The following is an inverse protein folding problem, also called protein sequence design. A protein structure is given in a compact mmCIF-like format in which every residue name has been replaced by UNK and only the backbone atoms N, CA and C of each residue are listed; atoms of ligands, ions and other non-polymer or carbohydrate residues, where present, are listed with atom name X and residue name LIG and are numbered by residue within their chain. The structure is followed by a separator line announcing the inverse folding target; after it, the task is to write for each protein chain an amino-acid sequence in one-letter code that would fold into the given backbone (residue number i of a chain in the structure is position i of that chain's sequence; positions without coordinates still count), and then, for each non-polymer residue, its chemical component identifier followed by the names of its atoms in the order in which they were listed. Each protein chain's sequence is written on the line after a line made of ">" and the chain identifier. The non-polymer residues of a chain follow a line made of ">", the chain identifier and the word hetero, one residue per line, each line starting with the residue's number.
data_IF_133950979580
#
_entry.id   IF_133950979580
#
_cell.length_a   1.000
_cell.length_b   1.000
_cell.length_c   1.000
_cell.angle_alpha   90.00
_cell.angle_beta   90.00
_cell.angle_gamma   90.00
#
_symmetry.space_group_name_H-M   'P 1'
#
loop_
_entity.id
_entity.type
_entity.pdbx_description
1 polymer ?
#
# COMPACT_ATOMS: atom_id res chain seq x y z
N UNK A 1 3.90 -41.32 -25.67
CA UNK A 1 3.45 -40.61 -24.42
C UNK A 1 3.55 -39.01 -24.63
N UNK A 2 4.19 -38.63 -24.98
CA UNK A 2 4.42 -36.83 -25.44
C UNK A 2 4.04 -36.92 -27.12
N UNK A 3 2.95 -36.88 -27.76
CA UNK A 3 3.09 -36.22 -29.33
C UNK A 3 4.06 -34.75 -29.25
N UNK A 4 3.83 -34.52 -27.93
CA UNK A 4 4.50 -32.91 -28.24
C UNK A 4 5.68 -32.74 -28.08
N UNK A 5 6.79 -31.76 -28.35
CA UNK A 5 8.53 -31.96 -28.21
C UNK A 5 8.09 -30.88 -26.92
N UNK A 6 9.27 -31.22 -26.18
CA UNK A 6 9.28 -30.68 -24.42
C UNK A 6 9.33 -29.21 -24.73
N UNK A 7 9.50 -28.26 -25.35
CA UNK A 7 9.30 -26.90 -25.54
C UNK A 7 7.48 -26.40 -25.20
N UNK A 8 7.27 -26.63 -26.68
CA UNK A 8 5.81 -26.90 -26.71
C UNK A 8 4.90 -27.28 -25.12
N UNK A 9 5.45 -28.82 -24.85
CA UNK A 9 4.75 -29.19 -23.27
C UNK A 9 5.11 -28.07 -22.39
N UNK A 10 5.71 -27.32 -22.36
CA UNK A 10 6.66 -26.26 -21.20
C UNK A 10 5.69 -25.18 -21.35
N UNK A 11 5.45 -24.74 -23.03
CA UNK A 11 4.46 -23.72 -22.85
C UNK A 11 3.32 -23.79 -22.55
N UNK A 12 2.72 -25.11 -22.65
CA UNK A 12 1.39 -25.52 -22.34
C UNK A 12 1.44 -25.47 -20.57
N UNK A 13 2.18 -25.92 -19.56
CA UNK A 13 2.48 -26.28 -18.79
C UNK A 13 2.41 -24.63 -17.89
N UNK A 14 2.95 -23.73 -18.55
CA UNK A 14 3.35 -22.23 -17.80
C UNK A 14 1.65 -21.81 -18.25
N UNK A 15 0.61 -22.20 -18.19
CA UNK A 15 -0.71 -21.30 -18.50
C UNK A 15 -1.43 -22.11 -17.86
N UNK A 16 -1.27 -23.39 -17.56
CA UNK A 16 -1.94 -24.06 -16.35
C UNK A 16 -2.13 -23.58 -14.78
N UNK A 17 -3.09 -23.30 -14.17
CA UNK A 17 -3.40 -23.29 -13.01
C UNK A 17 -2.03 -23.97 -12.26
N UNK A 18 -1.41 -23.44 -10.73
CA UNK A 18 -0.12 -24.07 -10.15
C UNK A 18 -1.11 -25.42 -9.52
N UNK A 19 -2.26 -25.14 -9.09
CA UNK A 19 -2.74 -26.63 -8.50
C UNK A 19 -3.27 -27.73 -9.32
N UNK A 20 -3.18 -27.56 -10.78
CA UNK A 20 -3.19 -28.62 -12.11
C UNK A 20 -2.04 -28.85 -12.46
N UNK A 21 -1.01 -28.19 -12.09
CA UNK A 21 0.22 -28.94 -12.59
C UNK A 21 0.87 -29.69 -11.47
N UNK A 22 0.26 -29.31 -10.00
CA UNK A 22 0.58 -30.48 -9.21
C UNK A 22 0.03 -31.55 -9.07
N UNK A 23 -1.30 -31.42 -9.45
CA UNK A 23 -2.29 -32.34 -10.06
C UNK A 23 -1.89 -32.93 -11.08
N UNK A 24 -1.02 -32.97 -11.98
CA UNK A 24 -0.98 -33.59 -12.93
C UNK A 24 0.33 -33.89 -13.20
N UNK A 25 1.43 -34.12 -12.02
CA UNK A 25 2.34 -35.16 -11.16
C UNK A 25 1.79 -36.45 -10.86
N UNK A 26 0.73 -36.20 -10.41
CA UNK A 26 -0.04 -37.48 -9.62
C UNK A 26 -0.99 -38.23 -10.92
N UNK A 27 -0.95 -38.09 -11.72
CA UNK A 27 -1.63 -38.54 -13.00
C UNK A 27 -1.05 -40.15 -13.61
N UNK A 28 0.63 -39.39 -14.12
CA UNK A 28 1.10 -41.05 -14.01
C UNK A 28 2.72 -41.05 -13.91
N UNK A 29 3.60 -41.90 -13.91
CA UNK A 29 4.90 -41.87 -13.46
C UNK A 29 5.81 -40.94 -14.59
N UNK A 30 5.03 -40.73 -15.88
CA UNK A 30 6.26 -40.21 -16.63
C UNK A 30 5.72 -38.97 -16.82
N UNK A 31 4.40 -38.15 -16.26
CA UNK A 31 3.96 -37.09 -16.24
C UNK A 31 4.98 -36.68 -14.64
N UNK A 32 5.07 -37.10 -13.71
CA UNK A 32 5.83 -36.74 -12.63
C UNK A 32 7.40 -37.07 -12.86
N UNK A 33 7.93 -37.54 -13.36
CA UNK A 33 8.96 -37.88 -14.16
C UNK A 33 9.26 -36.38 -14.48
N UNK A 34 8.86 -35.57 -15.88
CA UNK A 34 8.90 -34.88 -16.61
C UNK A 34 8.52 -33.52 -15.72
N UNK A 35 7.73 -33.41 -14.64
CA UNK A 35 7.65 -32.05 -14.01
C UNK A 35 9.01 -32.12 -13.19
N UNK A 36 9.53 -33.14 -12.33
CA UNK A 36 10.32 -33.30 -12.05
C UNK A 36 11.83 -32.32 -12.54
N UNK A 37 12.29 -33.22 -13.52
CA UNK A 37 13.01 -32.78 -14.57
C UNK A 37 13.24 -31.43 -14.80
N UNK A 38 11.71 -30.76 -15.05
CA UNK A 38 11.46 -28.96 -15.71
C UNK A 38 11.08 -28.16 -14.74
N UNK A 39 11.49 -29.02 -13.35
CA UNK A 39 10.52 -28.17 -12.08
C UNK A 39 10.96 -26.84 -12.41
N UNK A 40 12.43 -26.21 -12.16
CA UNK A 40 12.31 -24.86 -12.12
C UNK A 40 12.24 -24.03 -13.43
N UNK A 41 12.00 -24.67 -14.65
CA UNK A 41 11.63 -23.87 -15.90
C UNK A 41 10.09 -23.94 -15.80
N UNK A 42 9.19 -24.80 -15.28
CA UNK A 42 7.88 -24.89 -15.46
C UNK A 42 7.34 -23.80 -14.12
N UNK A 43 7.95 -23.91 -12.86
CA UNK A 43 7.17 -22.78 -11.81
C UNK A 43 7.75 -21.67 -12.35
N UNK A 44 9.21 -21.12 -12.71
CA UNK A 44 9.45 -20.20 -13.45
C UNK A 44 8.50 -19.11 -14.24
N UNK A 45 8.27 -20.31 -15.38
CA UNK A 45 7.71 -19.74 -16.46
C UNK A 45 6.10 -19.37 -16.04
N UNK A 46 5.61 -20.34 -14.95
CA UNK A 46 4.18 -20.14 -14.22
C UNK A 46 4.12 -18.94 -13.07
N UNK A 47 5.34 -18.86 -12.62
CA UNK A 47 5.65 -17.71 -11.79
C UNK A 47 5.03 -16.20 -12.26
N UNK A 48 5.79 -16.10 -13.31
CA UNK A 48 5.79 -15.05 -14.42
C UNK A 48 4.74 -14.87 -15.47
N UNK A 49 3.90 -15.63 -15.85
CA UNK A 49 2.75 -16.08 -16.08
C UNK A 49 1.87 -15.49 -15.32
N UNK A 50 1.56 -16.26 -13.88
CA UNK A 50 0.55 -15.77 -13.23
C UNK A 50 0.78 -14.50 -12.16
N UNK A 51 1.62 -13.64 -12.81
CA UNK A 51 2.22 -12.07 -11.76
C UNK A 51 2.40 -12.50 -10.82
N UNK A 52 3.09 -13.94 -10.50
CA UNK A 52 3.82 -13.55 -8.75
C UNK A 52 4.85 -13.34 -8.63
N UNK A 53 5.73 -12.77 -9.72
CA UNK A 53 6.80 -11.94 -9.70
C UNK A 53 6.91 -11.42 -10.90
N UNK A 54 7.49 -10.19 -10.85
CA UNK A 54 7.83 -9.60 -12.14
C UNK A 54 8.82 -9.97 -13.20
N UNK A 55 8.42 -9.51 -14.17
CA UNK A 55 9.20 -10.19 -15.61
C UNK A 55 10.50 -10.45 -15.81
N UNK A 56 10.96 -9.06 -14.83
CA UNK A 56 12.70 -8.57 -14.74
C UNK A 56 13.72 -9.71 -14.01
N UNK A 57 12.50 -10.71 -13.08
CA UNK A 57 13.19 -11.56 -11.86
C UNK A 57 13.84 -12.71 -12.83
N UNK A 58 14.98 -13.29 -12.40
CA UNK A 58 15.23 -14.47 -13.46
C UNK A 58 15.79 -15.56 -12.74
N UNK A 59 16.31 -14.87 -11.01
CA UNK A 59 16.42 -15.86 -10.09
C UNK A 59 15.54 -16.23 -9.29
N UNK A 60 15.95 -16.95 -7.88
CA UNK A 60 15.31 -17.18 -6.83
C UNK A 60 16.14 -15.95 -6.11
N UNK A 61 17.00 -16.03 -5.86
CA UNK A 61 18.01 -14.98 -5.01
C UNK A 61 17.61 -13.90 -5.34
N UNK A 62 17.32 -12.93 -6.30
CA UNK A 62 16.81 -12.01 -6.92
C UNK A 62 15.42 -11.36 -6.45
N UNK A 63 14.19 -12.84 -6.01
CA UNK A 63 13.14 -12.55 -5.57
C UNK A 63 13.18 -12.04 -4.47
N UNK A 64 14.25 -12.45 -3.84
CA UNK A 64 14.60 -12.72 -2.08
C UNK A 64 14.98 -10.47 -2.03
N UNK A 65 15.81 -10.45 -2.69
CA UNK A 65 16.02 -8.92 -2.51
C UNK A 65 15.14 -8.29 -2.60
N UNK A 66 13.99 -8.55 -3.57
CA UNK A 66 12.50 -7.92 -3.59
C UNK A 66 11.59 -8.15 -3.43
N UNK A 67 11.37 -9.14 -2.54
CA UNK A 67 10.63 -9.76 -1.35
C UNK A 67 11.17 -9.71 -0.03
N UNK A 68 10.30 -8.87 0.69
CA UNK A 68 10.88 -9.40 2.38
C UNK A 68 11.45 -10.85 2.83
N UNK A 69 12.64 -10.56 3.86
CA UNK A 69 13.39 -11.81 3.93
C UNK A 69 12.26 -12.90 4.51
N UNK A 70 10.99 -12.42 5.97
CA UNK A 70 10.26 -13.14 6.40
C UNK A 70 9.12 -13.50 5.50
N UNK A 71 8.66 -13.10 4.13
CA UNK A 71 7.89 -13.57 3.33
C UNK A 71 8.42 -14.91 2.00
N UNK A 72 9.47 -14.82 2.34
CA UNK A 72 10.39 -15.59 1.69
C UNK A 72 11.43 -16.54 2.23
N UNK A 73 11.13 -16.41 3.44
CA UNK A 73 12.42 -17.31 4.18
C UNK A 73 12.04 -19.09 4.56
N UNK A 74 12.81 -19.63 4.41
CA UNK A 74 13.12 -21.10 3.49
C UNK A 74 12.73 -21.42 3.08
N UNK A 75 12.53 -20.01 1.30
CA UNK A 75 12.33 -20.61 0.02
C UNK A 75 13.33 -21.02 -1.26
N UNK A 76 13.68 -22.53 -1.08
CA UNK A 76 14.83 -22.86 -1.76
C UNK A 76 14.57 -22.84 -3.20
N UNK A 77 13.25 -22.45 -3.82
CA UNK A 77 13.22 -23.10 -5.29
C UNK A 77 11.94 -22.25 -5.82
N UNK A 78 11.80 -21.98 -7.14
CA UNK A 78 10.68 -21.63 -7.84
C UNK A 78 9.60 -22.25 -7.69
N UNK A 79 9.51 -23.56 -7.16
CA UNK A 79 8.02 -24.43 -7.00
C UNK A 79 7.70 -23.48 -5.26
N UNK A 80 8.46 -23.73 -4.54
CA UNK A 80 8.17 -23.15 -3.14
C UNK A 80 7.97 -21.87 -3.11
N UNK A 81 8.81 -20.83 -4.00
CA UNK A 81 8.24 -19.68 -4.07
C UNK A 81 6.74 -19.34 -4.73
N UNK A 82 6.42 -20.36 -5.64
CA UNK A 82 5.20 -20.26 -6.37
C UNK A 82 4.33 -20.23 -5.15
N UNK A 83 4.17 -21.58 -4.89
CA UNK A 83 3.71 -22.25 -3.43
C UNK A 83 3.37 -21.06 -2.43
N UNK A 84 4.13 -20.11 -1.72
CA UNK A 84 4.01 -19.09 -1.09
C UNK A 84 3.36 -18.23 -1.15
N UNK A 85 3.73 -17.38 -2.31
CA UNK A 85 3.30 -16.27 -3.63
C UNK A 85 1.58 -16.82 -3.66
N UNK A 86 1.22 -18.06 -4.12
CA UNK A 86 0.21 -18.31 -4.39
C UNK A 86 -0.82 -18.50 -2.91
N UNK A 87 -0.16 -18.46 -1.84
CA UNK A 87 -1.27 -18.93 -0.77
C UNK A 87 -1.20 -17.53 -0.18
N UNK A 88 -0.35 -16.63 0.11
CA UNK A 88 -0.57 -14.78 -0.17
C UNK A 88 -1.43 -14.12 -0.45
N UNK A 89 -1.80 -14.61 -2.01
CA UNK A 89 -2.40 -14.21 -2.33
C UNK A 89 -3.94 -14.72 -2.90
N UNK A 90 -4.02 -15.78 -2.04
CA UNK A 90 -5.34 -16.52 -1.94
C UNK A 90 -5.56 -16.47 -0.23
N UNK A 91 -5.71 -15.98 0.22
CA UNK A 91 -5.60 -15.29 1.52
C UNK A 91 -6.83 -16.13 1.89
N UNK A 92 -7.19 -17.38 2.07
CA UNK A 92 -7.97 -18.41 2.48
C UNK A 92 -8.25 -18.67 3.98
N UNK A 93 -7.35 -18.46 4.80
CA UNK A 93 -7.15 -18.52 6.21
C UNK A 93 -7.23 -20.53 6.60
N UNK A 94 -6.36 -21.00 5.36
CA UNK A 94 -6.11 -22.20 5.60
C UNK A 94 -4.50 -22.85 5.66
N UNK A 95 -4.16 -21.04 5.77
CA UNK A 95 -2.20 -21.59 5.80
C UNK A 95 -2.08 -21.56 7.43
N UNK A 96 -1.23 -22.23 7.62
CA UNK A 96 -0.19 -21.94 9.12
C UNK A 96 0.22 -20.55 8.87
N UNK A 97 -0.23 -19.58 10.02
CA UNK A 97 0.07 -18.40 10.23
C UNK A 97 0.43 -18.22 11.58
N UNK A 98 2.18 -17.30 11.46
CA UNK A 98 2.61 -17.41 12.64
C UNK A 98 2.26 -15.50 13.28
N UNK A 99 1.75 -15.93 14.58
CA UNK A 99 1.54 -14.59 15.19
C UNK A 99 2.42 -14.10 16.18
N UNK A 100 3.12 -12.80 15.90
CA UNK A 100 4.30 -12.08 16.26
C UNK A 100 3.71 -11.06 17.05
N UNK A 101 3.65 -10.77 18.64
CA UNK A 101 2.71 -9.99 19.61
C UNK A 101 4.35 -8.50 19.33
N UNK A 102 3.96 -7.18 18.53
CA UNK A 102 4.58 -5.82 19.03
C UNK A 102 4.37 -5.38 20.28
N UNK A 103 5.29 -5.16 20.71
CA UNK A 103 4.42 -4.94 22.12
C UNK A 103 5.35 -3.28 22.63
N UNK A 104 6.71 -2.74 21.89
CA UNK A 104 6.66 -2.06 21.88
C UNK A 104 6.75 -0.64 21.40
N UNK A 105 5.32 -0.77 20.50
CA UNK A 105 4.23 0.47 20.00
C UNK A 105 3.55 0.52 21.58
N UNK A 106 3.78 0.04 22.19
CA UNK A 106 2.22 -0.21 22.80
C UNK A 106 1.05 -0.50 22.79
N UNK A 107 -0.08 0.00 23.22
CA UNK A 107 -1.54 -0.48 22.70
C UNK A 107 -2.28 0.59 22.28
N UNK A 108 -1.99 1.64 22.19
CA UNK A 108 -3.01 2.93 22.03
C UNK A 108 -2.46 2.82 20.16
N UNK A 109 -2.33 2.34 19.39
CA UNK A 109 -1.65 2.31 17.73
C UNK A 109 -2.81 2.85 16.92
N UNK A 110 -2.83 3.86 16.34
CA UNK A 110 -3.69 4.72 15.63
C UNK A 110 -3.68 4.66 14.27
N UNK A 111 -2.02 4.71 13.98
CA UNK A 111 -1.43 4.08 12.37
C UNK A 111 -0.63 3.38 12.46
N UNK A 112 -0.56 2.39 11.68
CA UNK A 112 0.60 1.57 11.16
C UNK A 112 1.54 1.57 9.34
N UNK A 113 2.89 1.88 9.52
CA UNK A 113 3.42 1.58 8.38
C UNK A 113 4.36 0.80 8.26
N UNK A 114 4.64 -0.12 7.49
CA UNK A 114 6.05 -1.15 7.51
C UNK A 114 6.60 -0.71 6.33
N UNK A 115 7.79 -1.08 6.60
CA UNK A 115 9.16 -1.27 6.22
C UNK A 115 9.87 -2.33 5.58
N UNK A 116 9.30 -3.24 5.29
CA UNK A 116 9.51 -4.75 5.29
C UNK A 116 11.13 -4.83 5.20
N UNK A 117 11.48 -4.17 3.74
CA UNK A 117 13.30 -3.81 3.32
C UNK A 117 13.94 -3.56 4.12
N UNK A 118 13.91 -2.74 5.29
CA UNK A 118 14.37 -2.35 5.81
C UNK A 118 14.44 -2.58 7.39
N UNK A 119 13.17 -3.95 7.39
CA UNK A 119 12.80 -4.41 8.66
C UNK A 119 12.57 -3.65 10.08
N UNK A 120 11.77 -2.48 9.91
CA UNK A 120 11.05 -1.92 10.75
C UNK A 120 9.40 -1.68 10.74
N UNK A 121 8.66 -1.23 11.79
CA UNK A 121 7.16 -1.10 11.45
C UNK A 121 7.56 0.64 12.50
N UNK A 122 6.43 1.52 11.86
CA UNK A 122 6.19 3.01 11.96
C UNK A 122 4.79 2.99 12.59
N UNK A 123 4.94 3.50 13.75
CA UNK A 123 3.03 3.70 14.32
C UNK A 123 3.19 5.03 14.90
N UNK A 124 1.79 5.48 14.93
CA UNK A 124 1.31 6.93 15.49
C UNK A 124 0.57 6.33 16.82
N UNK A 125 0.11 7.11 17.75
CA UNK A 125 0.25 6.84 18.87
C UNK A 125 -1.62 7.53 19.20
N UNK A 126 -2.74 7.11 19.66
CA UNK A 126 -3.75 8.02 19.98
C UNK A 126 -3.73 8.58 20.85
N UNK A 127 -2.65 8.48 21.88
CA UNK A 127 -1.83 9.20 22.92
C UNK A 127 -1.14 10.13 22.34
N UNK A 128 -0.64 10.08 21.42
CA UNK A 128 0.34 10.87 20.56
C UNK A 128 1.57 9.98 20.72
N UNK A 129 2.49 10.67 19.83
CA UNK A 129 4.39 10.29 19.59
C UNK A 129 4.22 9.27 18.19
N UNK A 130 5.52 9.33 18.05
CA UNK A 130 5.33 8.12 16.82
C UNK A 130 6.99 7.68 16.86
N UNK A 131 6.82 6.11 16.92
CA UNK A 131 7.54 4.63 17.21
C UNK A 131 8.00 4.30 15.99
N UNK A 132 9.42 3.96 15.94
CA UNK A 132 9.75 3.08 15.07
C UNK A 132 10.25 1.54 15.91
N UNK A 133 9.84 0.49 15.32
CA UNK A 133 10.05 -0.94 16.32
C UNK A 133 10.53 -1.92 15.20
N UNK A 134 11.77 -2.58 15.39
CA UNK A 134 12.18 -3.88 14.89
C UNK A 134 11.88 -4.99 14.40
N UNK A 135 11.31 -5.11 13.28
CA UNK A 135 10.05 -6.30 13.49
C UNK A 135 11.03 -7.85 13.28
N UNK A 136 12.24 -7.72 14.07
CA UNK A 136 12.99 -9.22 14.53
C UNK A 136 12.78 -8.94 15.52
N UNK A 137 13.21 -8.20 16.78
CA UNK A 137 13.51 -7.79 17.80
C UNK A 137 12.38 -6.84 19.35
N UNK A 138 11.69 -6.67 18.34
CA UNK A 138 10.62 -5.56 18.92
C UNK A 138 10.81 -4.52 19.83
N UNK A 139 11.85 -4.27 19.35
CA UNK A 139 13.06 -3.24 19.99
C UNK A 139 12.57 -1.81 19.73
N UNK A 140 12.54 -0.66 20.22
CA UNK A 140 12.57 0.85 19.55
C UNK A 140 13.54 0.78 19.01
N UNK A 141 13.54 1.48 17.70
CA UNK A 141 14.91 1.85 17.50
C UNK A 141 14.98 3.41 16.88
N UNK A 142 14.27 4.21 16.99
CA UNK A 142 13.40 5.85 17.02
C UNK A 142 12.04 5.71 17.67
N UNK A 143 12.30 7.25 18.07
CA UNK A 143 10.75 7.80 18.30
C UNK A 143 10.42 9.63 18.08
N UNK A 144 9.70 9.74 18.54
CA UNK A 144 9.26 11.39 18.27
C UNK A 144 8.07 11.42 19.34
N UNK A 145 8.59 11.95 20.65
CA UNK A 145 7.43 12.07 21.36
C UNK A 145 6.66 12.93 21.23
N UNK A 146 6.58 14.31 20.25
CA UNK A 146 5.74 15.80 20.39
C UNK A 146 5.43 15.53 19.00
N UNK A 147 4.83 14.22 18.44
CA UNK A 147 3.49 14.17 17.29
C UNK A 147 2.00 14.30 17.85
N UNK A 148 1.26 14.88 17.44
CA UNK A 148 -0.13 15.00 18.19
C UNK A 148 -0.72 13.65 18.27
N UNK A 149 -1.80 13.21 18.80
CA UNK A 149 -2.41 12.66 19.05
C UNK A 149 -3.20 12.24 17.69
N UNK A 150 -3.97 10.93 18.08
CA UNK A 150 -4.41 10.37 16.35
C UNK A 150 -3.46 10.90 15.10
N UNK A 151 -2.37 11.40 15.04
CA UNK A 151 -1.53 11.93 13.94
C UNK A 151 -1.98 10.59 12.58
N UNK A 152 -2.56 11.52 11.67
CA UNK A 152 -2.63 10.37 10.69
C UNK A 152 -0.86 10.67 10.47
N UNK A 153 -0.84 9.27 9.52
CA UNK A 153 1.07 8.96 9.27
C UNK A 153 0.89 8.59 7.56
N UNK A 154 1.47 8.73 6.54
CA UNK A 154 2.09 8.44 5.61
C UNK A 154 3.51 8.06 5.47
N UNK A 155 4.45 6.89 4.62
CA UNK A 155 5.47 6.55 4.79
C UNK A 155 5.68 5.71 3.27
N UNK A 156 6.70 5.88 2.07
CA UNK A 156 7.12 5.63 1.29
C UNK A 156 8.50 6.03 0.99
N UNK A 157 9.08 5.41 -0.16
CA UNK A 157 10.69 5.78 -0.44
C UNK A 157 11.67 6.41 0.86
N UNK A 158 11.26 5.73 2.19
CA UNK A 158 12.02 6.50 3.32
C UNK A 158 11.41 8.06 3.71
N UNK A 159 10.41 8.32 3.15
CA UNK A 159 10.04 8.84 3.78
C UNK A 159 8.76 8.70 4.75
N UNK A 160 8.44 9.69 6.01
CA UNK A 160 7.60 9.73 6.33
C UNK A 160 6.78 11.30 7.21
N UNK A 161 5.93 11.17 6.87
CA UNK A 161 4.89 12.41 6.81
C UNK A 161 3.77 12.41 7.48
N UNK A 162 3.42 13.45 8.82
CA UNK A 162 2.51 13.17 9.22
C UNK A 162 1.58 14.75 9.82
N UNK A 163 0.79 14.77 10.27
CA UNK A 163 -0.33 16.04 10.65
C UNK A 163 0.52 16.68 11.77
N UNK A 164 0.88 18.07 11.84
CA UNK A 164 1.67 18.97 12.92
C UNK A 164 -0.29 19.55 13.27
N UNK A 165 0.42 20.02 14.59
CA UNK A 165 -1.01 20.72 15.21
C UNK A 165 -1.64 21.85 14.62
N UNK A 166 -1.18 22.45 13.51
CA UNK A 166 -1.44 23.99 13.07
C UNK A 166 -1.75 23.57 11.69
N UNK A 167 -2.40 22.23 11.53
CA UNK A 167 -2.32 21.58 9.68
C UNK A 167 -1.97 21.36 8.54
N UNK A 168 -0.38 21.63 9.28
CA UNK A 168 1.14 21.82 8.26
C UNK A 168 1.39 19.89 8.15
N UNK A 169 2.06 19.91 7.23
CA UNK A 169 2.61 18.57 7.45
C UNK A 169 3.88 18.19 7.46
N UNK A 170 4.14 17.87 8.83
CA UNK A 170 5.79 17.26 8.96
C UNK A 170 6.26 16.38 8.01
N UNK A 171 7.43 16.57 7.25
CA UNK A 171 7.87 15.51 6.55
C UNK A 171 9.74 15.61 7.17
N UNK A 172 9.77 14.05 7.29
CA UNK A 172 10.82 13.75 7.93
C UNK A 172 11.57 12.58 7.10
N UNK A 173 12.89 12.66 6.49
CA UNK A 173 13.73 11.76 5.63
C UNK A 173 14.72 10.31 6.44
N UNK A 174 14.33 9.26 5.85
CA UNK A 174 15.30 8.10 6.51
C UNK A 174 16.99 8.78 6.66
N UNK A 175 17.62 8.61 8.05
CA UNK A 175 18.64 9.08 8.35
C UNK A 175 19.85 8.23 7.06
N UNK A 176 19.70 7.27 6.68
CA UNK A 176 20.29 6.50 5.70
C UNK A 176 19.76 6.63 4.11
N UNK A 177 19.03 7.67 4.11
CA UNK A 177 18.75 8.60 2.61
C UNK A 177 18.82 9.85 2.64
N UNK A 178 19.41 10.42 3.43
CA UNK A 178 19.42 11.70 3.82
C UNK A 178 20.97 11.97 3.16
N UNK A 179 20.21 13.18 1.80
CA UNK A 179 21.00 13.61 0.69
C UNK A 179 21.44 15.09 0.79
N UNK A 180 22.33 16.03 1.28
CA UNK A 180 22.52 17.37 1.47
C UNK A 180 22.33 18.02 0.86
N UNK A 181 22.66 17.41 -0.69
CA UNK A 181 22.83 17.92 -2.06
C UNK A 181 20.99 17.87 -2.69
N UNK A 182 20.23 16.79 -1.99
CA UNK A 182 18.99 17.10 -2.27
C UNK A 182 18.38 18.11 -1.43
N UNK A 183 18.83 18.38 0.23
CA UNK A 183 18.39 18.91 0.72
C UNK A 183 18.30 20.59 0.66
N UNK A 184 19.66 20.72 0.03
CA UNK A 184 19.62 22.00 -0.35
C UNK A 184 18.84 22.90 -1.35
N UNK A 185 18.29 22.04 -2.23
CA UNK A 185 17.59 21.79 -3.35
C UNK A 185 15.98 22.42 -2.78
N UNK A 186 15.86 22.46 -1.56
CA UNK A 186 14.19 22.74 -1.22
C UNK A 186 13.50 24.31 -1.46
N UNK A 187 12.82 24.32 -1.47
CA UNK A 187 11.68 25.76 -1.55
C UNK A 187 12.13 25.92 -0.17
N UNK A 188 12.82 27.48 0.42
CA UNK A 188 12.81 28.17 1.58
C UNK A 188 11.91 27.65 2.06
N UNK A 189 10.53 27.93 1.66
CA UNK A 189 9.38 27.83 2.24
C UNK A 189 8.73 26.70 2.78
N UNK A 190 9.57 25.55 2.47
CA UNK A 190 9.51 24.37 3.18
C UNK A 190 10.13 23.69 4.14
N UNK A 191 11.31 24.13 4.26
CA UNK A 191 12.40 24.08 5.17
C UNK A 191 12.04 23.49 6.81
N UNK A 192 12.88 22.71 7.12
CA UNK A 192 12.47 22.30 8.77
C UNK A 192 12.41 23.55 9.63
N UNK A 193 11.29 23.56 10.65
CA UNK A 193 11.20 23.92 11.73
C UNK A 193 12.11 23.61 12.94
N UNK A 194 12.41 25.14 13.58
CA UNK A 194 13.59 24.46 14.41
C UNK A 194 13.14 23.80 15.47
N UNK A 195 11.79 23.38 15.91
CA UNK A 195 11.20 22.83 16.44
C UNK A 195 11.52 21.17 16.06
N UNK A 196 11.02 21.52 14.75
CA UNK A 196 11.53 19.65 14.10
C UNK A 196 13.30 19.59 13.96
N UNK A 197 14.00 20.48 14.01
CA UNK A 197 15.54 20.16 14.63
C UNK A 197 15.53 19.82 15.74
N UNK A 198 14.99 20.63 16.66
CA UNK A 198 15.42 19.99 18.10
C UNK A 198 14.75 18.94 18.52
N UNK A 199 13.39 18.46 17.86
CA UNK A 199 13.07 16.64 18.12
C UNK A 199 13.87 15.92 17.63
N UNK A 200 14.60 15.95 16.37
CA UNK A 200 15.93 14.95 16.03
C UNK A 200 16.94 15.13 17.06
N UNK A 201 17.49 16.14 17.68
CA UNK A 201 18.76 15.99 18.53
C UNK A 201 18.05 15.59 19.80
N UNK A 202 16.95 15.69 20.34
CA UNK A 202 16.56 14.77 21.62
C UNK A 202 16.01 13.61 21.20
N UNK A 203 15.59 13.05 19.93
CA UNK A 203 15.27 11.58 19.62
C UNK A 203 16.65 11.14 19.58
N UNK A 204 17.96 11.76 18.51
CA UNK A 204 18.97 11.33 18.91
C UNK A 204 19.66 10.87 20.05
N UNK A 205 19.75 11.83 20.76
CA UNK A 205 20.09 11.29 22.43
C UNK A 205 19.70 10.48 22.91
N UNK A 206 18.36 10.33 22.92
CA UNK A 206 17.81 9.32 23.87
C UNK A 206 17.66 7.99 22.81
N UNK A 207 18.74 7.90 21.42
CA UNK A 207 18.95 6.40 20.65
C UNK A 207 20.27 6.48 20.24
N UNK A 208 21.01 6.58 20.97
CA UNK A 208 22.82 6.46 20.96
C UNK A 208 22.93 5.33 20.59
N UNK A 209 23.80 5.34 19.24
CA UNK A 209 24.21 3.89 18.86
C UNK A 209 24.92 3.87 17.59
N UNK A 210 25.65 2.81 16.83
CA UNK A 210 26.49 2.94 15.60
C UNK A 210 25.43 2.78 14.50
N UNK A 211 24.03 2.06 14.49
CA UNK A 211 23.05 2.41 13.73
C UNK A 211 22.53 3.20 13.23
N UNK A 212 22.22 3.49 12.47
CA UNK A 212 21.16 5.14 12.10
C UNK A 212 19.61 4.11 11.28
N UNK A 213 19.79 3.10 11.15
CA UNK A 213 18.45 1.63 10.94
C UNK A 213 17.14 2.61 12.12
N UNK A 214 16.41 3.32 10.56
CA UNK A 214 14.90 3.46 11.30
C UNK A 214 15.36 4.77 11.93
N UNK A 215 15.99 5.55 12.43
CA UNK A 215 16.14 7.00 12.68
C UNK A 215 15.64 7.81 11.32
N UNK A 216 15.24 9.01 11.52
CA UNK A 216 14.77 9.92 10.74
C UNK A 216 15.10 11.48 11.11
N UNK A 217 15.52 12.21 10.24
CA UNK A 217 16.03 13.31 10.23
C UNK A 217 14.96 14.73 9.70
N UNK A 218 14.85 15.62 10.23
CA UNK A 218 13.74 16.67 9.31
C UNK A 218 14.02 16.52 8.16
N UNK A 219 13.06 16.51 7.65
CA UNK A 219 13.54 17.26 5.93
C UNK A 219 12.31 18.26 5.17
N UNK A 220 11.59 18.43 5.89
CA UNK A 220 10.87 19.73 5.89
C UNK A 220 9.17 19.68 6.30
N UNK A 221 8.88 21.03 6.23
CA UNK A 221 7.72 21.21 6.89
C UNK A 221 6.26 22.00 6.00
N UNK A 222 5.36 21.24 4.76
CA UNK A 222 4.43 21.88 4.14
C UNK A 222 3.39 22.31 4.80
N UNK A 223 2.76 24.02 4.27
CA UNK A 223 1.77 24.33 4.86
C UNK A 223 0.82 24.68 3.82
N UNK A 224 -0.70 24.00 3.92
CA UNK A 224 -1.38 24.14 2.88
C UNK A 224 -1.99 25.13 2.92
N UNK A 225 -2.66 26.21 1.75
CA UNK A 225 -2.92 27.13 2.13
C UNK A 225 -4.62 27.62 2.41
N UNK A 226 -5.22 26.36 3.06
CA UNK A 226 -6.13 25.74 3.63
C UNK A 226 -6.07 25.06 4.68
N UNK A 227 -7.19 24.75 5.98
CA UNK A 227 -6.97 23.23 5.93
C UNK A 227 -7.31 22.22 5.66
N UNK A 228 -6.77 21.17 5.52
CA UNK A 228 -6.87 20.13 4.67
C UNK A 228 -7.62 18.88 5.92
N UNK A 229 -7.88 18.19 5.21
CA UNK A 229 -8.32 16.52 6.22
C UNK A 229 -7.87 15.85 5.90
N UNK A 230 -7.85 15.18 4.55
CA UNK A 230 -6.93 13.79 4.06
C UNK A 230 -6.12 14.10 3.19
N UNK A 231 -4.57 13.24 3.48
CA UNK A 231 -3.65 13.77 3.08
C UNK A 231 -3.17 11.82 2.52
N UNK A 232 -2.66 11.62 1.46
CA UNK A 232 -1.82 10.62 1.01
C UNK A 232 -0.75 11.15 0.28
N UNK A 233 0.36 10.19 0.48
CA UNK A 233 1.91 10.10 0.08
C UNK A 233 1.66 9.07 -0.86
N UNK A 234 1.95 9.26 -2.21
CA UNK A 234 3.02 8.40 -3.84
C UNK A 234 3.68 8.82 -3.90
N UNK A 235 4.99 8.27 -3.62
CA UNK A 235 6.47 9.34 -3.69
C UNK A 235 6.33 9.43 -5.44
N UNK A 236 6.53 10.57 -5.76
CA UNK A 236 7.36 11.38 -4.85
C UNK A 236 5.93 12.57 -4.32
N UNK A 237 4.98 12.40 -4.61
CA UNK A 237 3.55 13.50 -4.77
C UNK A 237 3.06 13.08 -3.10
N UNK A 238 3.26 14.34 -2.40
CA UNK A 238 2.19 14.41 -1.30
C UNK A 238 0.86 15.11 -1.71
N UNK A 239 -0.54 14.51 -1.78
CA UNK A 239 -1.66 14.73 -2.00
C UNK A 239 -2.52 15.11 -0.40
N UNK A 240 -2.89 16.75 -0.52
CA UNK A 240 -3.51 16.75 0.86
C UNK A 240 -5.00 17.54 0.06
N UNK A 241 -5.94 17.03 0.56
CA UNK A 241 -7.60 17.40 0.18
C UNK A 241 -8.25 18.59 1.21
N UNK A 242 -8.17 19.81 0.78
CA UNK A 242 -9.24 20.46 1.41
C UNK A 242 -11.12 20.53 0.97
N UNK A 243 -11.59 21.33 1.43
CA UNK A 243 -12.93 21.40 1.52
C UNK A 243 -13.25 21.05 -0.29
N UNK A 244 -12.82 22.36 -0.98
CA UNK A 244 -12.70 22.60 -2.69
C UNK A 244 -11.79 22.75 -3.08
N UNK A 245 -10.30 21.96 -2.80
CA UNK A 245 -9.28 22.46 -3.23
C UNK A 245 -8.71 20.71 -3.15
N UNK A 246 -7.89 19.89 -3.54
CA UNK A 246 -6.42 19.52 -3.80
C UNK A 246 -5.15 19.61 -4.06
N UNK A 247 -4.27 20.23 -3.50
CA UNK A 247 -2.59 20.42 -3.26
C UNK A 247 -1.74 19.15 -3.14
N UNK A 248 -1.02 19.77 -4.25
CA UNK A 248 -0.01 18.51 -4.64
C UNK A 248 1.57 18.76 -4.13
N UNK A 249 1.99 18.58 -3.90
CA UNK A 249 3.32 19.03 -3.64
C UNK A 249 4.29 17.66 -4.18
N UNK A 250 5.59 17.87 -4.68
CA UNK A 250 7.12 17.48 -4.62
C UNK A 250 7.57 16.94 -3.11
N UNK A 251 7.61 15.95 -2.43
CA UNK A 251 8.02 16.18 -1.21
C UNK A 251 9.72 16.13 -0.98
N UNK A 252 10.48 15.82 -2.45
CA UNK A 252 11.38 16.30 -2.75
C UNK A 252 12.23 17.22 -2.29
N UNK A 253 11.24 18.58 -3.13
CA UNK A 253 11.50 19.32 -2.92
C UNK A 253 10.85 20.94 -2.03
N UNK A 254 9.57 20.33 -1.40
CA UNK A 254 8.25 20.94 -0.89
C UNK A 254 7.81 21.85 -1.73
N UNK A 255 8.25 21.40 -3.27
CA UNK A 255 7.32 22.56 -3.80
C UNK A 255 5.36 22.35 -3.96
N UNK A 256 4.94 23.28 -3.92
CA UNK A 256 3.39 23.00 -4.09
C UNK A 256 3.73 22.95 -5.82
N UNK A 257 3.42 21.88 -6.41
CA UNK A 257 3.50 21.29 -7.97
C UNK A 257 1.89 21.33 -8.46
N UNK A 258 0.86 21.42 -8.07
CA UNK A 258 -0.36 21.30 -8.98
C UNK A 258 -1.00 21.62 -7.60
N UNK A 259 -2.47 22.80 -7.71
CA UNK A 259 -3.86 22.35 -7.19
C UNK A 259 -4.62 22.46 -7.91
N UNK A 260 -5.80 21.70 -7.57
CA UNK A 260 -7.18 20.86 -8.24
C UNK A 260 -7.70 21.98 -7.62
N UNK A 261 -9.09 23.01 -8.38
CA UNK A 261 -9.68 23.56 -8.03
C UNK A 261 -11.20 22.98 -7.94
N UNK A 262 -12.46 23.20 -7.05
CA UNK A 262 -13.46 23.32 -7.16
C UNK A 262 -14.02 21.60 -7.39
N UNK A 263 -13.49 20.87 -6.09
CA UNK A 263 -13.40 19.55 -6.35
C UNK A 263 -15.01 19.53 -5.19
N UNK A 264 -15.69 20.14 -4.98
CA UNK A 264 -17.23 19.73 -4.67
C UNK A 264 -17.82 19.66 -5.51
N UNK A 265 -17.66 20.24 -6.90
CA UNK A 265 -18.26 20.62 -8.00
C UNK A 265 -18.67 18.92 -9.17
N UNK A 266 -19.38 18.99 -9.51
CA UNK A 266 -19.55 17.39 -10.02
C UNK A 266 -18.97 17.82 -11.75
N UNK A 267 -19.29 16.93 -13.00
CA UNK A 267 -18.49 16.56 -14.17
C UNK A 267 -19.79 18.14 -14.91
N UNK A 268 -21.11 17.89 -14.46
CA UNK A 268 -21.67 18.89 -15.43
C UNK A 268 -21.85 20.50 -14.74
N UNK A 269 -20.84 20.71 -13.46
CA UNK A 269 -20.57 21.96 -13.23
C UNK A 269 -21.90 22.12 -12.47
N UNK A 270 -23.00 21.24 -12.07
CA UNK A 270 -23.48 21.49 -10.86
C UNK A 270 -22.77 20.89 -9.28
N UNK A 271 -23.42 22.38 -8.73
CA UNK A 271 -22.91 21.61 -7.20
C UNK A 271 -23.57 20.43 -6.26
N UNK A 272 -23.41 19.58 -6.89
CA UNK A 272 -23.54 18.12 -5.76
C UNK A 272 -22.42 18.44 -5.16
N UNK A 273 -22.48 18.77 -3.82
CA UNK A 273 -21.34 18.59 -2.62
C UNK A 273 -21.25 17.24 -2.48
N UNK A 274 -19.51 17.08 -2.59
CA UNK A 274 -18.85 15.69 -2.19
C UNK A 274 -18.88 15.43 -0.95
N UNK A 275 -19.40 16.51 -0.07
CA UNK A 275 -19.31 16.61 1.54
C UNK A 275 -17.87 16.46 2.31
N UNK A 276 -17.74 16.14 2.97
CA UNK A 276 -17.12 16.07 3.84
C UNK A 276 -16.08 15.18 3.34
N UNK A 277 -14.33 15.31 2.97
CA UNK A 277 -13.61 14.52 2.28
C UNK A 277 -12.84 13.43 3.20
N UNK A 278 -12.92 12.20 2.97
CA UNK A 278 -12.90 11.39 4.19
C UNK A 278 -11.53 10.64 3.65
N UNK A 279 -10.63 10.57 2.21
CA UNK A 279 -10.27 10.07 1.59
C UNK A 279 -9.50 10.61 0.47
N UNK A 280 -8.38 10.76 -0.03
CA UNK A 280 -7.46 10.82 -1.05
C UNK A 280 -7.02 9.51 -1.65
N UNK A 281 -6.74 9.86 -3.02
CA UNK A 281 -5.61 8.76 -3.48
C UNK A 281 -4.90 9.48 -4.80
N UNK A 282 -3.60 9.15 -5.17
CA UNK A 282 -2.61 9.82 -5.94
C UNK A 282 -2.15 9.04 -6.84
N UNK A 283 -3.13 9.10 -8.19
CA UNK A 283 -2.01 8.15 -9.25
C UNK A 283 -1.44 9.11 -10.17
N UNK A 284 -0.81 8.77 -10.92
CA UNK A 284 0.60 9.48 -12.24
C UNK A 284 -0.68 10.38 -12.41
N UNK A 285 -2.18 9.82 -13.44
CA UNK A 285 -2.60 10.53 -14.26
C UNK A 285 -4.31 11.48 -13.47
N UNK A 286 -4.36 10.42 -12.44
CA UNK A 286 -5.45 11.29 -11.73
C UNK A 286 -5.35 10.89 -10.08
N UNK A 287 -6.45 11.92 -9.43
CA UNK A 287 -6.06 12.36 -8.72
C UNK A 287 -7.91 11.76 -7.69
N UNK A 288 -8.15 11.12 -6.94
CA UNK A 288 -9.56 10.24 -6.47
C UNK A 288 -9.94 10.83 -5.12
N UNK A 289 -11.21 10.98 -4.82
CA UNK A 289 -11.66 12.06 -3.68
C UNK A 289 -12.90 11.05 -3.12
N UNK A 290 -12.76 10.44 -2.34
CA UNK A 290 -13.70 9.95 -1.70
C UNK A 290 -14.40 10.73 -0.60
N UNK A 291 -15.55 11.70 -0.56
CA UNK A 291 -16.36 12.26 0.72
C UNK A 291 -17.22 11.24 0.68
N UNK A 292 -18.52 11.91 1.91
CA UNK A 292 -19.78 11.25 2.18
C UNK A 292 -20.65 11.26 1.50
N UNK A 293 -20.94 11.92 0.21
CA UNK A 293 -21.53 11.66 -0.65
C UNK A 293 -20.94 10.95 -1.87
N UNK A 294 -20.25 10.65 -2.65
CA UNK A 294 -19.65 9.70 -3.44
C UNK A 294 -18.25 9.84 -3.17
N UNK A 295 -17.62 9.59 -4.77
CA UNK A 295 -16.23 9.31 -5.35
C UNK A 295 -16.03 10.39 -6.64
N UNK A 296 -15.10 11.16 -6.81
CA UNK A 296 -15.00 11.53 -7.81
C UNK A 296 -13.63 11.51 -8.01
N UNK A 297 -12.96 11.28 -9.48
CA UNK A 297 -11.96 11.35 -10.16
C UNK A 297 -11.45 12.38 -10.93
N UNK A 298 -10.58 13.38 -10.90
CA UNK A 298 -9.77 14.39 -11.53
C UNK A 298 -8.79 14.14 -12.57
N UNK A 299 -8.83 14.35 -13.66
CA UNK A 299 -7.23 14.46 -14.03
C UNK A 299 -6.27 15.38 -13.68
N UNK A 300 -4.65 14.82 -13.07
CA UNK A 300 -3.89 16.00 -12.95
C UNK A 300 -3.13 16.51 -14.16
N UNK A 301 -3.59 16.57 -15.58
CA UNK A 301 -3.09 16.84 -16.70
C UNK A 301 -3.96 18.27 -16.73
N UNK A 302 -5.69 18.00 -16.62
CA UNK A 302 -6.37 19.33 -16.85
C UNK A 302 -7.10 19.75 -15.96
N UNK A 303 -6.76 19.06 -14.22
CA UNK A 303 -8.05 19.59 -13.48
C UNK A 303 -9.09 19.17 -13.32
N UNK A 304 -9.41 18.62 -14.39
CA UNK A 304 -11.12 18.26 -14.51
C UNK A 304 -11.21 17.32 -14.09
N UNK A 305 -12.93 17.15 -13.26
CA UNK A 305 -13.67 16.35 -12.97
C UNK A 305 -13.91 15.24 -14.18
N UNK A 306 -13.80 14.15 -14.06
CA UNK A 306 -13.64 13.25 -15.38
C UNK A 306 -14.35 11.94 -14.78
N UNK A 307 -14.37 11.58 -13.18
CA UNK A 307 -15.34 10.67 -13.28
C UNK A 307 -16.25 11.53 -11.94
N UNK A 308 -17.44 10.90 -11.87
CA UNK A 308 -18.47 11.42 -10.95
C UNK A 308 -19.44 10.27 -10.55
N UNK A 309 -19.76 10.05 -8.70
CA UNK A 309 -20.32 8.97 -8.68
C UNK A 309 -20.56 9.05 -7.12
N UNK A 310 -22.36 9.63 -7.11
CA UNK A 310 -22.63 9.67 -6.21
C UNK A 310 -23.27 8.26 -5.33
N UNK A 311 -23.14 8.06 -3.83
CA UNK A 311 -23.42 7.31 -3.08
C UNK A 311 -24.72 6.51 -3.50
N UNK A 312 -25.45 7.57 -3.70
CA UNK A 312 -26.68 6.90 -4.37
C UNK A 312 -26.60 6.08 -5.63
N UNK A 313 -26.02 5.88 -6.34
CA UNK A 313 -25.48 5.39 -7.92
C UNK A 313 -25.36 4.29 -7.54
N UNK A 314 -25.91 3.47 -6.38
CA UNK A 314 -25.55 1.99 -6.95
C UNK A 314 -24.34 1.30 -7.94
N UNK A 315 -24.03 0.53 -7.63
CA UNK A 315 -24.07 -0.89 -7.14
C UNK A 315 -23.00 -0.72 -5.87
N UNK A 316 -22.89 0.53 -5.02
CA UNK A 316 -21.84 0.64 -3.84
C UNK A 316 -22.89 0.68 -3.11
N UNK A 317 -23.91 1.15 -3.43
CA UNK A 317 -24.91 1.26 -2.30
C UNK A 317 -26.01 0.31 -2.51
N UNK A 318 -25.71 -1.36 -3.24
CA UNK A 318 -26.64 -2.22 -3.07
C UNK A 318 -25.85 -3.52 -2.33
N UNK A 319 -24.89 -3.29 -1.47
CA UNK A 319 -24.62 -4.26 -0.88
C UNK A 319 -25.94 -4.49 0.16
N UNK A 320 -26.62 -5.17 0.17
CA UNK A 320 -27.23 -5.90 1.72
C UNK A 320 -26.13 -7.12 2.21
N UNK A 321 -25.23 -6.79 2.78
CA UNK A 321 -24.99 -7.60 3.93
C UNK A 321 -26.37 -8.11 4.96
N UNK A 322 -26.59 -9.62 4.67
CA UNK A 322 -27.23 -10.13 5.45
C UNK A 322 -26.36 -10.85 6.55
N UNK A 323 -26.06 -10.37 7.53
CA UNK A 323 -25.93 -11.59 8.86
C UNK A 323 -26.88 -12.53 9.45
N UNK A 324 -26.61 -13.64 8.96
CA UNK A 324 -27.34 -14.74 9.02
C UNK A 324 -26.94 -15.16 10.51
N UNK A 325 -28.41 -15.31 11.37
CA UNK A 325 -27.78 -15.72 13.08
C UNK A 325 -27.22 -17.29 12.97
N UNK A 326 -27.90 -17.83 12.00
CA UNK A 326 -28.07 -19.54 11.89
C UNK A 326 -26.67 -19.87 10.62
N UNK A 327 -25.34 -20.02 11.12
CA UNK A 327 -24.59 -20.28 10.05
C UNK A 327 -25.25 -22.29 9.91
N UNK A 328 -24.76 -22.15 8.35
CA UNK A 328 -24.63 -23.61 8.15
C UNK A 328 -24.47 -24.77 9.03
N UNK A 329 -25.03 -25.94 9.41
CA UNK A 329 -25.17 -26.59 9.87
C UNK A 329 -22.85 -27.26 10.22
N UNK A 330 -21.82 -26.98 9.22
CA UNK A 330 -20.82 -27.52 9.21
C UNK A 330 -19.73 -26.36 9.58
N UNK A 331 -20.14 -25.21 10.64
CA UNK A 331 -19.03 -24.17 10.19
C UNK A 331 -18.79 -23.98 11.96
N UNK A 332 -17.27 -23.67 12.12
CA UNK A 332 -16.80 -23.77 13.67
C UNK A 332 -17.67 -22.38 14.44
N UNK A 333 -18.15 -22.50 15.18
CA UNK A 333 -18.68 -21.56 16.54
C UNK A 333 -18.35 -19.93 16.28
N UNK A 334 -19.25 -18.63 15.32
CA UNK A 334 -18.19 -17.71 15.79
C UNK A 334 -17.88 -17.08 14.25
N UNK A 335 -17.55 -17.94 13.43
CA UNK A 335 -18.07 -17.45 11.96
C UNK A 335 -19.06 -16.65 11.59
N UNK A 336 -18.56 -15.61 10.62
CA UNK A 336 -19.33 -14.53 10.20
C UNK A 336 -19.87 -14.81 8.71
N UNK A 337 -21.14 -15.11 8.12
CA UNK A 337 -21.28 -15.24 6.80
C UNK A 337 -21.39 -13.81 6.10
N UNK A 338 -21.20 -13.21 5.16
CA UNK A 338 -21.51 -12.45 4.31
C UNK A 338 -22.01 -12.89 2.73
N UNK A 339 -23.02 -13.02 2.47
CA UNK A 339 -23.95 -13.57 1.53
C UNK A 339 -24.06 -12.38 0.52
N UNK A 340 -23.41 -12.55 -0.26
CA UNK A 340 -22.81 -12.32 -1.82
C UNK A 340 -24.15 -11.96 -2.75
N UNK A 341 -25.05 -11.23 -2.85
CA UNK A 341 -26.00 -11.33 -3.80
C UNK A 341 -25.49 -10.27 -5.17
N UNK A 342 -25.41 -11.62 -6.32
CA UNK A 342 -25.10 -11.38 -7.49
C UNK A 342 -26.08 -9.84 -7.86
N UNK A 343 -24.96 -8.63 -8.08
CA UNK A 343 -25.32 -7.88 -8.63
C UNK A 343 -25.47 -7.86 -9.88
N UNK A 344 -26.34 -7.44 -10.84
CA UNK A 344 -25.77 -7.85 -12.61
C UNK A 344 -24.88 -6.36 -12.63
N UNK A 345 -24.17 -6.94 -13.58
CA UNK A 345 -22.72 -6.01 -13.85
C UNK A 345 -23.74 -5.16 -14.91
N UNK A 346 -23.66 -3.98 -14.87
CA UNK A 346 -23.63 -2.68 -15.21
C UNK A 346 -22.99 -3.01 -16.51
N UNK A 347 -23.84 -2.72 -17.79
CA UNK A 347 -22.70 -2.58 -19.25
C UNK A 347 -21.66 -1.49 -18.97
N UNK A 348 -20.36 -2.51 -19.65
CA UNK A 348 -19.38 -1.38 -19.65
C UNK A 348 -19.17 -0.16 -19.50
N UNK A 349 -19.04 0.39 -18.80
CA UNK A 349 -18.90 2.26 -19.16
C UNK A 349 -17.26 2.80 -19.57
N UNK A 350 -17.38 3.34 -20.43
CA UNK A 350 -15.80 4.04 -20.80
C UNK A 350 -14.61 4.66 -20.20
N UNK A 351 -15.02 4.48 -18.58
CA UNK A 351 -14.62 4.86 -17.07
C UNK A 351 -13.60 3.83 -16.98
N UNK A 352 -13.70 2.77 -17.26
CA UNK A 352 -13.13 1.43 -16.39
C UNK A 352 -11.73 1.37 -16.48
N UNK A 353 -10.92 2.10 -17.18
CA UNK A 353 -9.50 2.27 -16.82
C UNK A 353 -9.61 3.05 -15.49
N UNK A 354 -9.80 4.24 -15.43
CA UNK A 354 -9.94 5.31 -14.43
C UNK A 354 -10.17 4.57 -13.14
N UNK A 355 -11.24 3.61 -13.39
CA UNK A 355 -11.55 2.78 -12.08
C UNK A 355 -10.50 1.59 -11.84
N UNK A 356 -9.63 1.17 -12.45
CA UNK A 356 -8.97 0.47 -12.09
C UNK A 356 -7.93 0.81 -12.11
N UNK A 357 -7.03 2.10 -12.32
CA UNK A 357 -6.01 3.45 -11.66
C UNK A 357 -6.48 3.20 -10.03
N UNK A 358 -7.41 3.78 -9.65
CA UNK A 358 -8.21 3.86 -8.30
C UNK A 358 -7.83 2.71 -7.59
N UNK A 359 -8.84 1.48 -8.29
CA UNK A 359 -8.27 -0.16 -7.17
C UNK A 359 -6.90 -0.52 -7.35
N UNK A 360 -6.03 0.17 -8.57
CA UNK A 360 -4.57 -0.23 -8.05
C UNK A 360 -3.58 0.50 -6.79
N UNK A 361 -4.51 1.63 -6.70
CA UNK A 361 -3.96 2.71 -6.16
C UNK A 361 -4.26 2.39 -4.16
N UNK A 362 -5.17 1.39 -3.94
CA UNK A 362 -5.58 1.01 -2.79
C UNK A 362 -4.89 0.05 -2.27
#
# INVERSE_FOLDING_TARGET
>A
MFDLPTELALVVLAYLPLDSVQRLRLVCQSWHKFILLQENTIYHQAAMFHKLIPQSITSVEEAHVLYSKHSLDGVGGWRDLCERRYIERSWSGKAASNLIPYNAAGTSVHRIKVDEMAGYILTTSCEGGLTVVDTETDQILWSLSKVRRHAHCEYGEGYVIFDFSDGAKEVWRRTDDYDLSQAEQRVPSSLPSSRQVQASDVSAALFPGPSTRGHFRPWGLLYPPQPTRAFRFVYPILGAAAWDHVFLWDVRTGALVQTIENTQCGSDGNLQFLGDINYIEVGQKHVFLCGVHGLRGFSRETGRCILDRSSSDGPFGAWDFSISPNPPTHTTPGSVFVRQDTVRHPTIHPQREIIDEFVAGM
#
